data_IF_169524120180
#
_entry.id   IF_169524120180
#
_cell.length_a   1.000
_cell.length_b   1.000
_cell.length_c   1.000
_cell.angle_alpha   90.00
_cell.angle_beta   90.00
_cell.angle_gamma   90.00
#
_symmetry.space_group_name_H-M   'P 1'
#
loop_
_entity.id
_entity.type
_entity.pdbx_description
1 polymer ?
#
# COMPACT_ATOMS: atom_id res chain seq x y z
N UNK A 1 20.66 -3.13 -3.48
CA UNK A 1 20.70 -4.25 -2.81
C UNK A 1 21.28 -3.67 -1.53
N UNK A 2 22.65 -3.04 -1.22
CA UNK A 2 22.91 -2.31 -0.62
C UNK A 2 21.96 -1.66 0.70
N UNK A 3 21.59 -0.46 0.05
CA UNK A 3 20.58 0.52 0.64
C UNK A 3 19.54 -0.43 1.56
N UNK A 4 18.81 -1.27 0.71
CA UNK A 4 17.93 -2.29 1.79
C UNK A 4 18.53 -2.79 3.05
N UNK A 5 19.57 -3.65 3.19
CA UNK A 5 20.28 -4.01 4.16
C UNK A 5 20.49 -3.36 5.04
N UNK A 6 20.78 -2.21 4.73
CA UNK A 6 21.05 -0.94 5.68
C UNK A 6 19.96 -0.77 6.20
N UNK A 7 18.96 0.06 5.85
CA UNK A 7 17.48 -0.34 5.95
C UNK A 7 17.10 -1.21 7.04
N UNK A 8 17.08 -2.36 6.47
CA UNK A 8 16.76 -3.91 7.40
C UNK A 8 17.25 -3.47 8.99
N UNK A 9 18.90 -3.82 8.87
CA UNK A 9 19.72 -3.41 9.53
C UNK A 9 19.30 -2.39 10.66
N UNK A 10 18.75 -1.33 10.30
CA UNK A 10 18.58 -0.19 11.02
C UNK A 10 17.12 0.31 11.52
N UNK A 11 16.42 -0.25 11.29
CA UNK A 11 14.84 -1.02 11.36
C UNK A 11 14.75 -1.57 10.22
N UNK A 12 13.81 -3.10 10.24
CA UNK A 12 13.23 -4.04 9.43
C UNK A 12 12.06 -2.91 8.84
N UNK A 13 11.24 -2.59 9.72
CA UNK A 13 9.62 -2.48 9.08
C UNK A 13 10.07 -0.93 8.17
N UNK A 14 11.24 -0.39 7.95
CA UNK A 14 11.58 0.68 7.04
C UNK A 14 11.68 0.12 5.92
N UNK A 15 11.76 -1.33 5.72
CA UNK A 15 11.90 -2.37 4.05
C UNK A 15 10.32 -1.73 3.82
N UNK A 16 9.46 -1.67 4.05
CA UNK A 16 7.91 -1.00 3.93
C UNK A 16 8.47 0.18 3.26
N UNK A 17 8.67 0.89 3.44
CA UNK A 17 9.10 2.70 3.27
C UNK A 17 9.70 2.51 1.62
N UNK A 18 10.88 2.17 1.73
CA UNK A 18 11.68 1.63 0.61
C UNK A 18 11.13 0.93 -0.23
N UNK A 19 9.86 -0.14 0.01
CA UNK A 19 9.49 -0.63 -1.33
C UNK A 19 8.07 0.57 -1.94
N UNK A 20 7.56 1.63 -1.11
CA UNK A 20 6.99 2.93 -1.80
C UNK A 20 7.93 3.59 -2.43
N UNK A 21 9.07 3.57 -1.94
CA UNK A 21 10.12 4.70 -3.06
C UNK A 21 10.54 4.12 -3.92
N UNK A 22 11.03 2.53 -4.23
CA UNK A 22 11.09 2.11 -5.17
C UNK A 22 9.70 1.93 -6.29
N UNK A 23 8.57 1.75 -5.96
CA UNK A 23 7.54 2.00 -6.57
C UNK A 23 6.98 3.04 -6.77
N UNK A 24 7.54 3.55 -6.60
CA UNK A 24 7.20 5.38 -6.92
C UNK A 24 6.99 5.36 -8.31
N UNK A 25 8.39 5.34 -9.02
CA UNK A 25 8.71 6.06 -10.34
C UNK A 25 7.71 4.78 -11.56
N UNK A 26 7.84 3.50 -11.00
CA UNK A 26 7.17 2.73 -11.31
C UNK A 26 5.54 2.52 -11.73
N UNK A 27 4.85 3.50 -10.09
CA UNK A 27 3.69 3.65 -10.57
C UNK A 27 3.32 4.55 -11.41
N UNK A 28 4.24 5.78 -11.39
CA UNK A 28 4.32 7.24 -11.60
C UNK A 28 4.38 7.17 -13.59
N UNK A 29 5.27 5.67 -14.05
CA UNK A 29 4.93 5.41 -15.76
C UNK A 29 3.92 4.91 -15.61
N UNK A 30 3.53 4.29 -14.96
CA UNK A 30 2.23 3.07 -15.54
C UNK A 30 0.66 4.09 -15.49
N UNK A 31 1.14 4.88 -14.79
CA UNK A 31 -0.29 5.77 -14.44
C UNK A 31 -0.32 6.99 -15.32
N UNK A 32 0.70 7.68 -16.02
CA UNK A 32 1.04 8.51 -16.75
C UNK A 32 1.39 7.81 -18.63
N UNK A 33 0.95 6.67 -18.53
CA UNK A 33 1.56 5.87 -19.75
C UNK A 33 0.79 6.45 -21.13
N UNK A 34 -0.35 7.50 -20.79
CA UNK A 34 -1.08 8.05 -21.87
C UNK A 34 -0.40 9.39 -22.31
N UNK A 35 0.23 9.78 -21.03
CA UNK A 35 0.34 11.06 -21.26
C UNK A 35 1.48 10.90 -22.30
N UNK A 36 2.73 10.45 -22.03
CA UNK A 36 3.75 10.50 -22.66
C UNK A 36 4.22 9.36 -23.85
N UNK A 37 3.05 8.67 -24.19
CA UNK A 37 2.98 7.49 -25.75
C UNK A 37 1.87 8.10 -26.78
N UNK A 38 2.12 8.23 -27.90
CA UNK A 38 1.25 7.73 -28.28
C UNK A 38 0.09 7.39 -28.43
N UNK A 39 -0.94 7.59 -29.29
CA UNK A 39 -2.06 7.19 -29.47
C UNK A 39 -2.35 5.19 -29.31
N UNK A 40 -2.86 4.96 -28.87
CA UNK A 40 -2.47 3.44 -28.49
C UNK A 40 -1.06 2.59 -28.42
N UNK A 41 -0.09 3.46 -28.36
CA UNK A 41 0.93 3.07 -27.44
C UNK A 41 1.01 2.48 -26.09
N UNK A 42 -0.23 2.65 -25.45
CA UNK A 42 0.20 2.65 -24.04
C UNK A 42 -0.02 1.35 -23.37
N UNK A 43 0.48 0.99 -22.86
CA UNK A 43 0.96 -0.35 -21.98
C UNK A 43 -0.28 -0.38 -21.71
N UNK A 44 -1.35 -2.48 -21.65
CA UNK A 44 -2.53 -2.88 -21.67
C UNK A 44 -2.79 -3.16 -19.87
N UNK A 45 -1.59 -3.52 -19.26
CA UNK A 45 -1.83 -3.88 -17.60
C UNK A 45 0.25 -4.04 -17.27
N UNK A 46 0.04 -4.49 -15.92
CA UNK A 46 1.49 -5.18 -15.84
C UNK A 46 0.88 -6.36 -15.52
N UNK A 47 1.60 -7.69 -15.44
CA UNK A 47 1.28 -8.87 -14.56
C UNK A 47 2.31 -9.61 -14.55
N UNK A 48 2.12 -11.06 -13.78
CA UNK A 48 3.27 -11.62 -13.38
C UNK A 48 4.61 -12.00 -13.83
N UNK A 49 4.36 -12.04 -15.82
CA UNK A 49 4.79 -12.41 -16.38
C UNK A 49 5.92 -11.09 -16.82
N UNK A 50 5.82 -10.29 -16.35
CA UNK A 50 6.99 -8.80 -16.26
C UNK A 50 7.77 -8.97 -15.14
N UNK A 51 7.56 -10.02 -14.74
CA UNK A 51 8.64 -10.39 -13.63
C UNK A 51 9.65 -11.61 -13.98
N UNK A 52 8.56 -12.43 -14.40
CA UNK A 52 9.52 -13.77 -14.66
C UNK A 52 9.21 -14.46 -16.25
N UNK A 53 8.93 -13.92 -17.35
CA UNK A 53 8.71 -13.81 -18.57
C UNK A 53 7.53 -14.54 -18.61
N UNK A 54 7.55 -16.00 -18.30
CA UNK A 54 6.59 -16.88 -18.30
C UNK A 54 6.34 -17.52 -17.18
N UNK A 55 4.99 -17.68 -16.81
CA UNK A 55 5.02 -18.34 -15.27
C UNK A 55 4.58 -20.11 -15.96
N UNK A 56 4.92 -20.43 -17.03
CA UNK A 56 5.37 -21.74 -17.35
C UNK A 56 6.92 -22.17 -17.80
N UNK A 57 7.65 -21.41 -17.20
CA UNK A 57 9.13 -21.09 -16.77
C UNK A 57 9.48 -22.17 -15.40
N UNK A 58 10.14 -23.22 -15.84
CA UNK A 58 10.84 -24.22 -14.75
C UNK A 58 11.98 -23.59 -13.61
N UNK A 59 11.37 -23.38 -12.66
CA UNK A 59 12.17 -22.80 -11.71
C UNK A 59 12.97 -23.68 -10.68
N UNK A 60 12.14 -25.12 -10.43
CA UNK A 60 12.95 -25.74 -9.81
C UNK A 60 13.68 -27.04 -10.27
N UNK A 61 14.40 -28.22 -9.38
CA UNK A 61 15.21 -28.93 -9.64
C UNK A 61 14.56 -29.62 -10.69
N UNK A 62 13.24 -30.00 -9.84
CA UNK A 62 12.44 -31.49 -10.59
C UNK A 62 11.39 -30.78 -11.24
N UNK A 63 11.19 -29.90 -11.70
CA UNK A 63 10.57 -28.87 -12.82
C UNK A 63 9.36 -28.42 -12.85
N UNK A 64 9.14 -28.13 -11.33
CA UNK A 64 7.88 -27.05 -11.12
C UNK A 64 7.82 -25.70 -11.56
N UNK A 65 6.80 -24.95 -11.96
CA UNK A 65 6.91 -23.63 -12.47
C UNK A 65 6.83 -22.67 -11.69
N UNK A 66 6.60 -21.09 -12.49
CA UNK A 66 6.77 -19.81 -11.46
C UNK A 66 4.86 -20.17 -11.34
N UNK A 67 4.34 -20.22 -11.83
CA UNK A 67 2.64 -20.58 -11.39
C UNK A 67 2.48 -21.89 -10.62
N UNK A 68 3.19 -22.83 -10.14
CA UNK A 68 2.90 -23.74 -9.54
C UNK A 68 3.75 -23.71 -8.04
N UNK A 69 4.86 -22.79 -8.07
CA UNK A 69 5.56 -22.09 -6.70
C UNK A 69 4.72 -20.82 -6.37
N UNK A 70 4.31 -20.33 -6.70
CA UNK A 70 3.21 -18.96 -6.31
C UNK A 70 2.07 -19.79 -5.98
N UNK A 71 1.89 -19.17 -4.70
CA UNK A 71 1.05 -19.51 -4.00
C UNK A 71 -0.78 -18.26 -3.90
N UNK A 72 -1.29 -18.89 -4.62
CA UNK A 72 -2.63 -17.87 -4.13
C UNK A 72 -3.42 -18.14 -2.84
N UNK A 73 -3.73 -17.17 -2.26
CA UNK A 73 -3.76 -16.70 -1.04
C UNK A 73 -5.66 -16.98 -0.74
N UNK A 74 -6.73 -18.11 -0.91
CA UNK A 74 -7.81 -18.33 -1.14
C UNK A 74 -8.28 -17.43 0.26
N UNK A 75 -9.50 -16.63 -0.07
CA UNK A 75 -10.04 -15.66 0.70
C UNK A 75 -9.51 -14.94 1.68
N UNK A 76 -8.22 -14.52 1.34
CA UNK A 76 -7.17 -13.45 1.68
C UNK A 76 -7.59 -12.16 1.22
N UNK A 77 -8.12 -10.80 1.53
CA UNK A 77 -8.52 -9.89 1.56
C UNK A 77 -7.96 -8.53 2.04
N UNK A 78 -7.25 -7.66 1.38
CA UNK A 78 -6.54 -6.40 1.62
C UNK A 78 -7.22 -5.24 1.37
N UNK A 79 -7.23 -4.46 2.38
CA UNK A 79 -7.93 -2.84 2.21
C UNK A 79 -6.34 -2.25 1.59
N UNK A 80 -6.51 -1.62 0.54
CA UNK A 80 -5.46 -1.17 -0.34
C UNK A 80 -5.59 0.33 -0.01
N UNK A 81 -5.00 1.82 -0.17
CA UNK A 81 -4.99 3.50 0.59
C UNK A 81 -4.75 3.55 -1.00
N UNK A 82 -5.12 4.30 -1.87
CA UNK A 82 -4.60 4.78 -3.28
C UNK A 82 -3.88 5.75 -3.46
N UNK A 83 -3.90 6.61 -2.03
CA UNK A 83 -2.63 7.77 -1.51
C UNK A 83 -1.53 6.91 -1.10
N UNK A 84 -0.97 5.68 -0.81
CA UNK A 84 -0.54 5.46 -0.14
C UNK A 84 0.44 4.04 -0.27
N UNK A 85 -0.39 3.15 -1.06
CA UNK A 85 0.00 1.47 -1.41
C UNK A 85 0.49 1.16 -3.16
N UNK A 86 1.27 0.96 -3.36
CA UNK A 86 1.96 0.73 -4.89
C UNK A 86 0.62 -0.02 -5.57
N UNK A 87 -0.06 0.67 -6.33
CA UNK A 87 -0.58 0.21 -7.51
C UNK A 87 -0.25 0.47 -8.99
N UNK A 88 -0.22 -0.43 -9.73
CA UNK A 88 -0.19 -0.07 -11.10
C UNK A 88 -1.67 -0.01 -11.80
N UNK A 89 -1.98 1.49 -11.64
CA UNK A 89 -3.11 1.67 -12.45
C UNK A 89 -2.46 2.00 -13.95
N UNK A 90 -2.90 1.61 -14.97
CA UNK A 90 -2.60 1.76 -16.36
C UNK A 90 -3.78 2.22 -17.00
N UNK A 91 -4.14 3.65 -17.02
CA UNK A 91 -4.70 4.02 -18.16
C UNK A 91 -4.80 3.89 -19.58
N UNK A 92 -5.75 3.43 -20.26
CA UNK A 92 -5.34 3.28 -22.04
C UNK A 92 -6.23 4.22 -22.61
N UNK A 93 -7.41 4.34 -21.96
CA UNK A 93 -8.33 5.53 -22.74
C UNK A 93 -8.03 7.02 -22.77
N UNK A 94 -7.57 7.77 -23.53
CA UNK A 94 -7.66 9.31 -23.19
C UNK A 94 -8.70 10.23 -22.74
N UNK A 95 -9.97 9.71 -23.36
CA UNK A 95 -11.05 10.44 -23.10
C UNK A 95 -12.33 9.78 -21.62
N UNK A 96 -11.23 8.52 -21.49
CA UNK A 96 -11.93 7.87 -19.94
C UNK A 96 -11.08 8.29 -19.30
N UNK A 97 -9.55 8.79 -18.94
CA UNK A 97 -8.79 9.01 -18.08
C UNK A 97 -9.53 10.39 -18.03
N UNK A 98 -9.24 11.31 -19.05
CA UNK A 98 -9.65 12.67 -18.65
C UNK A 98 -11.11 12.85 -18.35
N UNK A 99 -11.88 12.27 -18.43
CA UNK A 99 -13.32 12.14 -17.48
C UNK A 99 -13.13 11.82 -16.42
N UNK A 100 -12.23 10.42 -15.31
CA UNK A 100 -12.00 10.47 -14.67
C UNK A 100 -11.09 11.45 -13.66
N UNK A 101 -9.87 11.93 -14.25
CA UNK A 101 -9.32 13.25 -13.40
C UNK A 101 -10.63 14.28 -13.25
N UNK A 102 -11.11 14.63 -14.40
CA UNK A 102 -11.60 16.45 -14.15
C UNK A 102 -13.45 15.81 -13.39
N UNK A 103 -14.19 14.35 -13.14
CA UNK A 103 -15.39 14.33 -12.48
C UNK A 103 -15.33 13.61 -11.34
N UNK A 104 -14.21 12.67 -11.15
CA UNK A 104 -13.91 11.90 -9.56
C UNK A 104 -12.82 12.36 -8.81
N UNK A 105 -13.67 12.31 -7.64
CA UNK A 105 -12.70 13.14 -6.62
C UNK A 105 -13.91 13.77 -5.48
N UNK A 106 -12.82 13.88 -4.40
CA UNK A 106 -13.30 14.79 -3.57
C UNK A 106 -14.27 16.82 -4.29
N UNK A 107 -15.00 17.06 -3.95
CA UNK A 107 -15.74 18.22 -4.66
C UNK A 107 -16.05 18.14 -6.16
N UNK A 108 -15.71 17.34 -6.59
CA UNK A 108 -16.18 17.23 -8.34
C UNK A 108 -17.40 16.47 -8.59
N UNK A 109 -17.84 16.45 -9.80
CA UNK A 109 -19.27 16.22 -10.64
C UNK A 109 -19.75 14.90 -10.00
N UNK A 110 -18.96 13.66 -9.93
CA UNK A 110 -19.41 12.49 -10.28
C UNK A 110 -18.97 12.28 -8.39
N UNK A 111 -18.77 13.20 -7.42
CA UNK A 111 -18.80 12.86 -6.03
C UNK A 111 -17.27 12.04 -5.97
N UNK A 112 -17.30 11.77 -4.75
CA UNK A 112 -15.96 11.11 -3.88
C UNK A 112 -15.85 9.82 -4.75
N UNK A 113 -14.48 9.51 -4.73
CA UNK A 113 -13.85 8.73 -5.37
C UNK A 113 -14.10 6.91 -4.55
N UNK A 114 -15.24 5.96 -5.07
CA UNK A 114 -15.57 4.77 -4.71
C UNK A 114 -15.21 3.70 -5.26
N UNK A 115 -14.72 2.48 -4.77
CA UNK A 115 -14.42 1.29 -5.71
C UNK A 115 -15.94 0.36 -5.66
N UNK A 116 -15.77 -0.13 -6.98
CA UNK A 116 -17.06 -1.00 -7.42
C UNK A 116 -16.93 -2.26 -8.26
N UNK A 117 -17.87 -3.00 -8.86
CA UNK A 117 -17.27 -4.34 -9.05
C UNK A 117 -16.24 -4.37 -10.45
N UNK A 118 -16.22 -2.82 -10.84
CA UNK A 118 -14.93 -2.66 -12.24
C UNK A 118 -13.78 -2.94 -11.77
N UNK A 119 -13.78 -2.48 -10.29
CA UNK A 119 -12.15 -2.14 -9.66
C UNK A 119 -11.37 -3.61 -9.34
N UNK A 120 -10.86 -4.20 -10.40
CA UNK A 120 -10.09 -5.75 -10.02
C UNK A 120 -8.97 -5.62 -10.33
N UNK A 121 -8.44 -6.17 -8.52
CA UNK A 121 -6.44 -5.83 -8.33
C UNK A 121 -6.26 -7.40 -7.62
N UNK A 122 -4.87 -7.31 -8.33
CA UNK A 122 -4.50 -8.60 -7.65
C UNK A 122 -3.09 -7.93 -6.74
N UNK A 123 -3.14 -8.28 -5.33
CA UNK A 123 -1.49 -8.14 -4.38
C UNK A 123 -0.47 -9.11 -4.55
N UNK A 124 0.32 -8.31 -5.05
CA UNK A 124 1.98 -9.28 -4.65
C UNK A 124 2.02 -9.07 -2.93
N UNK A 125 2.10 -10.32 -2.74
CA UNK A 125 3.15 -10.58 -1.43
C UNK A 125 4.19 -11.11 -1.06
N UNK A 126 5.42 -11.03 -0.59
CA UNK A 126 5.17 -9.80 0.55
C UNK A 126 5.40 -8.58 0.57
N UNK A 127 5.96 -7.94 -0.96
CA UNK A 127 6.24 -6.41 -0.89
C UNK A 127 4.95 -5.40 -0.94
N UNK A 128 4.04 -6.12 -1.50
CA UNK A 128 2.74 -5.10 -1.31
C UNK A 128 2.34 -4.36 -2.95
N UNK A 129 3.16 -4.67 -3.99
CA UNK A 129 2.98 -4.48 -5.29
C UNK A 129 1.57 -4.83 -5.58
N UNK A 130 0.50 -3.68 -6.43
CA UNK A 130 -0.75 -4.11 -6.61
C UNK A 130 -1.17 -4.11 -7.89
N UNK A 131 -1.02 -5.03 -8.98
CA UNK A 131 -1.80 -4.80 -10.15
C UNK A 131 -3.11 -5.32 -10.59
N UNK A 132 -2.98 -4.00 -11.38
CA UNK A 132 -4.71 -3.72 -12.19
C UNK A 132 -5.17 -4.58 -13.38
N UNK A 133 -5.88 -4.54 -12.90
CA UNK A 133 -7.12 -5.28 -14.11
C UNK A 133 -8.27 -5.03 -14.74
N UNK A 134 -8.68 -4.25 -13.79
CA UNK A 134 -9.85 -3.39 -13.94
C UNK A 134 -10.13 -2.31 -13.65
N UNK A 135 -10.93 -1.22 -13.87
CA UNK A 135 -10.94 0.33 -13.41
C UNK A 135 -9.66 1.17 -13.30
N UNK A 136 -8.88 0.50 -14.36
CA UNK A 136 -7.65 1.63 -14.71
C UNK A 136 -8.03 3.20 -14.82
N UNK A 137 -8.85 3.61 -15.05
CA UNK A 137 -9.41 5.28 -15.36
C UNK A 137 -9.41 5.65 -13.79
N UNK A 138 -10.90 5.13 -12.94
CA UNK A 138 -10.57 5.67 -11.84
C UNK A 138 -9.92 5.45 -10.64
N UNK A 139 -8.78 4.44 -10.66
CA UNK A 139 -7.90 4.21 -9.87
C UNK A 139 -6.79 5.18 -10.15
N UNK A 140 -6.85 5.40 -11.35
CA UNK A 140 -5.68 6.63 -11.73
C UNK A 140 -5.92 7.85 -10.81
N UNK A 141 -6.95 8.44 -11.38
CA UNK A 141 -7.53 9.36 -10.41
C UNK A 141 -7.83 9.85 -8.87
N UNK A 142 -8.12 8.44 -8.79
CA UNK A 142 -8.04 8.00 -6.66
C UNK A 142 -6.72 8.23 -6.34
N UNK A 143 -5.90 7.17 -7.00
CA UNK A 143 -4.37 7.61 -6.88
C UNK A 143 -4.05 8.85 -6.77
N UNK A 144 -4.09 9.74 -7.99
CA UNK A 144 -3.78 10.89 -8.30
C UNK A 144 -4.25 12.16 -7.08
N UNK A 145 -5.35 11.97 -6.81
CA UNK A 145 -6.11 12.70 -5.83
C UNK A 145 -5.66 12.14 -3.98
N UNK A 146 -4.42 10.73 -4.35
CA UNK A 146 -4.42 10.10 -2.96
C UNK A 146 -6.03 10.01 -1.97
N UNK A 147 -6.43 9.67 -2.81
CA UNK A 147 -8.07 9.69 -2.08
C UNK A 147 -8.93 8.01 -2.68
N UNK A 148 -9.73 7.14 -1.20
CA UNK A 148 -10.22 6.12 -1.39
C UNK A 148 -9.60 5.18 -1.03
N UNK A 149 -10.21 3.97 -1.55
CA UNK A 149 -9.88 2.52 -0.70
C UNK A 149 -10.31 1.52 -1.89
N UNK A 150 -9.50 0.39 -2.65
CA UNK A 150 -9.66 -0.44 -3.22
C UNK A 150 -9.32 -1.88 -2.33
N UNK A 151 -9.88 -3.23 -2.23
CA UNK A 151 -10.19 -4.47 -1.61
C UNK A 151 -9.39 -5.14 -2.79
N UNK A 152 -8.36 -5.71 -2.65
CA UNK A 152 -7.78 -6.64 -3.92
C UNK A 152 -8.13 -8.22 -2.81
N UNK A 153 -9.08 -8.95 -3.32
CA UNK A 153 -9.45 -10.42 -3.32
C UNK A 153 -8.94 -11.34 -4.30
N UNK A 154 -7.53 -10.80 -4.71
CA UNK A 154 -6.62 -12.07 -5.37
C UNK A 154 -5.40 -11.37 -4.99
N UNK A 155 -4.81 -12.39 -4.26
CA UNK A 155 -3.85 -11.76 -3.25
C UNK A 155 -2.86 -13.30 -3.85
N UNK A 156 -0.74 -13.38 -4.74
CA UNK A 156 -0.56 -14.13 -4.92
C UNK A 156 0.54 -13.92 -3.89
N UNK A 157 1.01 -15.00 -2.78
CA UNK A 157 2.28 -15.18 -2.40
C UNK A 157 3.64 -15.43 -3.05
N UNK A 158 4.50 -14.75 -2.93
CA UNK A 158 5.67 -14.83 -3.70
C UNK A 158 6.76 -15.47 -2.91
N UNK A 159 6.31 -15.42 -1.64
CA UNK A 159 7.53 -16.04 -0.46
C UNK A 159 8.22 -17.27 -0.98
N UNK A 160 7.28 -18.32 -1.25
CA UNK A 160 8.13 -19.34 -2.03
C UNK A 160 8.95 -19.56 -3.08
N UNK A 161 9.06 -18.24 -4.22
CA UNK A 161 9.70 -18.15 -5.40
C UNK A 161 11.08 -17.97 -4.65
N UNK A 162 11.53 -17.25 -3.78
CA UNK A 162 13.06 -16.83 -3.18
C UNK A 162 13.85 -17.82 -2.72
N UNK A 163 13.23 -19.52 -2.64
CA UNK A 163 13.74 -20.47 -2.33
C UNK A 163 14.63 -20.77 -3.95
N UNK A 164 14.33 -20.36 -5.00
CA UNK A 164 14.15 -21.39 -6.46
C UNK A 164 14.72 -19.79 -7.11
N UNK A 165 14.37 -18.69 -7.10
CA UNK A 165 14.62 -17.21 -8.21
C UNK A 165 15.11 -16.43 -7.42
N UNK A 166 16.34 -16.12 -7.48
CA UNK A 166 17.19 -14.38 -7.40
C UNK A 166 16.91 -13.33 -8.66
N UNK A 167 16.99 -12.03 -8.13
CA UNK A 167 17.01 -11.16 -8.88
C UNK A 167 19.09 -10.76 -9.01
N UNK A 168 19.36 -10.35 -9.64
CA UNK A 168 21.33 -10.53 -10.00
C UNK A 168 21.26 -8.71 -10.11
N UNK A 169 20.17 -7.98 -10.49
CA UNK A 169 20.30 -6.59 -10.28
C UNK A 169 20.05 -6.52 -12.07
N UNK A 170 20.30 -7.78 -13.37
CA UNK A 170 19.48 -7.55 -14.70
C UNK A 170 18.63 -8.40 -14.99
N UNK A 171 19.13 -9.83 -14.41
CA UNK A 171 17.84 -10.64 -14.90
C UNK A 171 17.48 -11.54 -13.62
N UNK A 172 16.55 -11.95 -13.62
CA UNK A 172 15.62 -13.18 -12.63
C UNK A 172 16.29 -14.45 -12.92
N UNK A 173 17.32 -15.21 -11.93
CA UNK A 173 18.23 -16.05 -12.15
C UNK A 173 17.76 -17.56 -10.94
N UNK A 174 17.59 -18.67 -11.55
CA UNK A 174 16.91 -19.90 -11.33
C UNK A 174 18.15 -20.59 -10.50
N UNK A 175 18.04 -20.87 -9.34
CA UNK A 175 18.93 -21.06 -7.98
C UNK A 175 19.89 -21.82 -8.34
N UNK A 176 19.27 -23.11 -8.55
CA UNK A 176 19.38 -24.80 -8.72
C UNK A 176 20.68 -24.79 -9.88
N UNK A 177 20.82 -23.83 -10.74
CA UNK A 177 21.32 -24.10 -12.02
C UNK A 177 21.92 -22.32 -12.23
N UNK A 178 21.84 -21.80 -11.74
CA UNK A 178 22.36 -20.12 -12.43
C UNK A 178 21.27 -20.14 -13.75
N UNK A 179 20.45 -20.26 -14.23
CA UNK A 179 19.91 -19.98 -15.38
C UNK A 179 19.20 -19.07 -15.30
N UNK A 180 19.61 -18.15 -16.62
CA UNK A 180 18.83 -16.75 -16.47
C UNK A 180 17.30 -16.93 -17.16
N UNK A 181 16.76 -16.92 -16.48
CA UNK A 181 15.17 -16.50 -16.55
C UNK A 181 14.76 -15.80 -17.30
N UNK A 182 14.42 -14.77 -17.05
CA UNK A 182 14.16 -13.45 -17.74
C UNK A 182 14.84 -12.05 -17.05
N UNK A 183 15.15 -11.06 -17.64
CA UNK A 183 15.03 -9.53 -18.00
C UNK A 183 14.08 -8.90 -17.57
N UNK A 184 13.46 -8.41 -16.10
CA UNK A 184 11.85 -7.76 -15.98
C UNK A 184 11.66 -6.39 -16.81
N UNK A 185 10.80 -6.41 -17.36
CA UNK A 185 10.56 -5.27 -18.11
C UNK A 185 11.16 -4.01 -17.82
N UNK A 186 10.83 -3.82 -16.91
CA UNK A 186 10.97 -2.92 -15.35
C UNK A 186 11.91 -2.79 -14.42
N UNK A 187 13.22 -2.56 -14.14
CA UNK A 187 14.44 -2.88 -13.24
C UNK A 187 13.62 -2.93 -11.44
N UNK A 188 12.87 -1.68 -11.41
CA UNK A 188 12.00 -1.74 -9.92
C UNK A 188 11.30 -3.05 -9.50
N UNK A 189 10.95 -3.87 -10.72
CA UNK A 189 10.10 -4.94 -10.30
C UNK A 189 11.17 -6.40 -9.78
N UNK A 190 12.40 -6.34 -10.36
CA UNK A 190 13.57 -6.99 -9.80
C UNK A 190 13.88 -6.66 -8.60
N UNK A 191 13.88 -5.42 -8.13
CA UNK A 191 14.60 -4.50 -7.10
C UNK A 191 13.43 -5.51 -6.10
N UNK A 192 12.21 -4.58 -6.26
CA UNK A 192 11.07 -4.87 -4.90
C UNK A 192 10.79 -6.65 -4.67
N UNK A 193 11.40 -7.45 -5.64
CA UNK A 193 11.48 -9.05 -5.55
C UNK A 193 12.30 -8.99 -4.47
N UNK A 194 13.64 -8.97 -4.93
CA UNK A 194 14.35 -9.01 -3.99
C UNK A 194 14.49 -8.19 -2.28
N UNK A 195 13.67 -6.98 -2.20
CA UNK A 195 13.45 -6.38 -1.48
C UNK A 195 12.15 -7.47 -0.38
N UNK A 196 11.25 -8.21 -0.97
CA UNK A 196 10.18 -8.66 -0.75
C UNK A 196 11.33 -9.96 0.15
N UNK A 197 12.11 -10.40 -0.62
CA UNK A 197 12.93 -11.25 0.18
C UNK A 197 13.66 -11.44 1.40
N UNK A 198 14.19 -10.12 1.48
CA UNK A 198 14.35 -9.22 2.64
C UNK A 198 13.43 -9.34 3.75
N UNK A 199 12.35 -8.34 3.43
CA UNK A 199 11.10 -8.62 4.10
C UNK A 199 10.59 -10.22 5.20
N UNK A 200 10.82 -10.97 4.06
CA UNK A 200 10.41 -12.30 4.63
C UNK A 200 11.73 -12.97 5.92
N UNK A 201 13.02 -12.53 4.95
CA UNK A 201 14.01 -13.01 6.09
C UNK A 201 13.96 -12.29 7.65
N UNK A 202 13.25 -10.73 7.82
CA UNK A 202 13.74 -10.25 8.73
C UNK A 202 12.08 -9.90 8.94
N UNK A 203 10.88 -10.90 8.82
CA UNK A 203 9.78 -11.35 9.85
C UNK A 203 8.88 -9.94 9.35
N UNK A 204 8.83 -9.03 8.45
CA UNK A 204 8.50 -7.55 8.13
C UNK A 204 6.87 -8.43 7.26
N UNK A 205 6.02 -7.82 7.62
CA UNK A 205 5.00 -8.23 6.70
C UNK A 205 4.45 -6.87 5.76
N UNK A 206 3.94 -7.15 4.84
CA UNK A 206 2.94 -5.76 4.24
C UNK A 206 1.67 -5.84 5.16
N UNK A 207 1.78 -3.87 5.28
CA UNK A 207 1.21 -3.10 6.12
C UNK A 207 -0.19 -2.64 5.97
N UNK A 208 -0.72 -3.15 4.55
CA UNK A 208 -2.35 -2.89 4.76
C UNK A 208 -3.05 -3.39 5.84
N UNK A 209 -3.97 -2.83 5.81
CA UNK A 209 -5.57 -3.44 6.44
C UNK A 209 -5.88 -4.91 5.77
N UNK A 210 -5.81 -6.27 6.49
CA UNK A 210 -6.92 -6.94 5.97
C UNK A 210 -8.29 -7.28 6.03
N UNK A 211 -9.26 -6.92 5.33
CA UNK A 211 -10.34 -6.32 5.00
C UNK A 211 -10.88 -7.50 5.96
N UNK A 212 -12.28 -7.32 6.35
CA UNK A 212 -13.01 -8.69 6.96
C UNK A 212 -14.51 -8.68 6.32
N UNK A 213 -14.95 -10.03 6.47
CA UNK A 213 -16.09 -10.15 5.76
C UNK A 213 -16.78 -9.58 5.31
N UNK A 214 -17.20 -8.67 6.35
CA UNK A 214 -18.12 -7.51 6.38
C UNK A 214 -17.92 -6.31 5.64
N UNK A 215 -16.75 -5.90 5.35
CA UNK A 215 -16.28 -4.99 4.53
C UNK A 215 -16.76 -5.19 3.04
N UNK A 216 -17.75 -4.61 2.82
CA UNK A 216 -18.66 -4.92 1.29
C UNK A 216 -18.14 -3.18 0.57
N UNK A 217 -17.25 -3.39 -0.78
CA UNK A 217 -17.34 -2.22 -1.79
C UNK A 217 -18.34 -0.76 -1.78
N UNK A 218 -19.48 -1.19 -0.43
CA UNK A 218 -20.87 -0.31 -0.36
C UNK A 218 -20.81 -0.03 1.05
N UNK A 219 -19.86 0.38 1.78
CA UNK A 219 -20.33 0.65 3.50
C UNK A 219 -20.78 1.95 2.86
N UNK A 220 -21.74 2.56 3.51
CA UNK A 220 -22.82 3.50 3.63
C UNK A 220 -22.27 5.10 4.44
N UNK A 221 -22.81 5.87 3.36
CA UNK A 221 -22.52 7.13 4.33
C UNK A 221 -22.36 7.58 4.95
N UNK A 222 -20.49 7.62 5.09
CA UNK A 222 -19.42 8.62 6.10
C UNK A 222 -18.47 8.56 5.60
N UNK A 223 -18.35 10.35 5.23
CA UNK A 223 -16.96 10.76 4.52
C UNK A 223 -16.38 10.34 5.54
N UNK A 224 -15.09 9.36 5.55
CA UNK A 224 -14.25 8.61 5.73
C UNK A 224 -12.91 9.59 5.31
N UNK A 225 -12.98 10.60 6.39
CA UNK A 225 -11.60 11.32 6.54
C UNK A 225 -10.32 10.64 7.32
N UNK A 226 -9.26 10.59 6.48
CA UNK A 226 -8.34 9.59 7.27
C UNK A 226 -8.29 9.91 8.71
N UNK A 227 -8.01 9.07 9.33
CA UNK A 227 -8.41 8.91 10.75
C UNK A 227 -6.96 9.22 11.12
N UNK A 228 -6.72 10.01 12.19
CA UNK A 228 -5.68 10.56 12.56
C UNK A 228 -5.61 10.50 14.19
N UNK A 229 -4.48 10.33 14.58
CA UNK A 229 -4.18 9.82 16.20
C UNK A 229 -3.70 10.97 16.56
N UNK A 230 -4.20 11.48 17.59
CA UNK A 230 -3.43 12.47 18.27
C UNK A 230 -2.67 11.75 19.64
N UNK A 231 -1.60 12.29 19.91
CA UNK A 231 -0.51 11.67 20.80
C UNK A 231 -0.49 12.09 22.38
N UNK A 232 -0.97 11.72 22.97
CA UNK A 232 -0.89 11.83 24.24
C UNK A 232 0.11 11.29 25.42
N UNK A 233 1.11 11.88 26.07
CA UNK A 233 2.16 11.80 26.71
C UNK A 233 1.66 11.51 27.95
N UNK A 234 1.85 10.45 28.76
CA UNK A 234 1.58 10.38 30.04
C UNK A 234 0.34 11.51 30.75
N UNK A 235 -0.45 11.61 30.12
CA UNK A 235 -1.58 11.93 30.10
C UNK A 235 -1.55 13.92 29.23
N UNK A 236 -0.88 14.31 28.75
CA UNK A 236 -0.41 15.67 27.93
C UNK A 236 -0.73 14.91 26.40
N UNK A 237 -1.72 16.06 25.82
CA UNK A 237 -1.64 16.48 24.49
C UNK A 237 -0.20 17.12 23.92
N UNK A 238 0.46 16.31 22.90
CA UNK A 238 1.81 16.41 22.52
C UNK A 238 1.58 17.85 21.55
N UNK A 239 1.11 17.75 20.81
CA UNK A 239 0.06 18.13 19.78
C UNK A 239 0.93 17.55 18.52
N UNK A 240 1.12 16.61 18.32
CA UNK A 240 1.21 15.74 17.51
C UNK A 240 0.56 14.70 16.74
N UNK A 241 0.36 14.76 15.83
CA UNK A 241 -0.91 13.48 15.29
C UNK A 241 -0.04 12.19 14.30
N UNK A 242 -0.35 11.38 14.62
CA UNK A 242 0.30 10.49 13.81
C UNK A 242 -1.24 10.08 12.99
N UNK A 243 -1.05 9.38 11.63
CA UNK A 243 -1.69 8.57 10.62
C UNK A 243 -1.59 7.31 11.05
N UNK A 244 -2.85 6.46 10.32
CA UNK A 244 -3.02 5.06 10.85
C UNK A 244 -2.31 4.34 10.58
N UNK A 245 -1.13 4.22 9.56
CA UNK A 245 0.46 3.99 9.81
C UNK A 245 1.24 4.52 10.82
N UNK A 246 1.48 5.43 11.12
CA UNK A 246 2.15 5.95 12.40
C UNK A 246 1.75 4.99 13.41
N UNK A 247 0.22 4.99 13.70
CA UNK A 247 -0.09 4.52 15.10
C UNK A 247 0.44 3.24 15.04
N UNK A 248 0.04 2.25 13.67
CA UNK A 248 0.32 0.81 13.62
C UNK A 248 1.88 0.89 13.92
N UNK A 249 2.84 1.53 13.02
CA UNK A 249 3.97 1.61 13.83
C UNK A 249 4.27 1.70 15.24
N UNK A 250 3.40 2.52 16.14
CA UNK A 250 3.89 2.87 17.36
C UNK A 250 3.71 2.00 18.35
N UNK A 251 2.41 1.06 17.48
CA UNK A 251 2.12 -0.10 18.55
C UNK A 251 3.14 -1.51 18.50
N UNK A 252 4.08 -1.71 17.25
CA UNK A 252 4.80 -2.53 17.14
C UNK A 252 5.85 -2.39 17.32
N UNK A 253 6.31 -1.00 17.81
CA UNK A 253 7.32 -0.38 18.70
C UNK A 253 7.11 -0.42 19.84
N UNK A 254 6.52 -0.96 20.57
CA UNK A 254 5.55 -1.41 21.84
C UNK A 254 5.16 -2.86 22.10
N UNK A 255 5.56 -3.70 21.04
CA UNK A 255 5.65 -4.99 21.30
C UNK A 255 3.91 -5.45 20.94
N UNK A 256 3.07 -4.99 20.08
CA UNK A 256 1.76 -4.95 20.59
C UNK A 256 1.66 -5.04 19.01
N UNK A 257 1.01 -6.74 19.23
CA UNK A 257 0.61 -7.14 17.77
C UNK A 257 -0.62 -6.36 17.24
N UNK A 258 -0.33 -5.96 15.48
CA UNK A 258 -1.54 -5.38 15.05
C UNK A 258 -2.68 -6.06 14.95
N UNK A 259 -3.96 -5.86 15.01
CA UNK A 259 -5.36 -6.41 14.87
C UNK A 259 -5.53 -7.12 16.13
N UNK A 260 -4.83 -7.37 17.00
CA UNK A 260 -4.71 -7.92 18.34
C UNK A 260 -5.69 -7.14 19.23
N UNK A 261 -6.73 -7.53 20.55
CA UNK A 261 -7.53 -7.32 21.28
C UNK A 261 -6.86 -5.77 21.60
N UNK A 262 -5.69 -5.92 22.13
CA UNK A 262 -4.52 -4.58 22.90
C UNK A 262 -4.53 -3.27 21.75
N UNK A 263 -4.20 -3.80 20.16
CA UNK A 263 -4.21 -3.35 19.48
C UNK A 263 -5.25 -2.76 19.04
N UNK A 264 -6.50 -3.06 19.31
CA UNK A 264 -7.91 -2.43 19.24
C UNK A 264 -8.13 -1.57 20.30
N UNK A 265 -7.72 -2.20 21.79
CA UNK A 265 -8.28 -1.15 22.63
C UNK A 265 -7.52 0.24 22.30
N UNK A 266 -6.25 0.41 22.00
CA UNK A 266 -5.17 1.35 22.21
C UNK A 266 -6.26 2.23 20.89
N UNK A 267 -6.30 1.77 19.65
CA UNK A 267 -6.44 2.32 18.24
C UNK A 267 -8.44 2.95 18.33
N UNK A 268 -9.00 2.16 18.96
CA UNK A 268 -10.68 2.16 19.13
C UNK A 268 -10.96 3.18 19.88
N UNK A 269 -10.88 2.58 21.64
CA UNK A 269 -10.57 2.91 22.92
C UNK A 269 -10.14 4.03 23.58
N UNK A 270 -9.35 4.13 22.92
CA UNK A 270 -8.02 5.23 23.42
C UNK A 270 -7.46 4.65 24.82
N UNK A 271 -7.17 3.40 24.65
CA UNK A 271 -6.28 2.74 25.71
C UNK A 271 -4.81 3.09 25.99
N UNK A 272 -4.03 3.63 26.69
CA UNK A 272 -2.75 3.71 26.95
C UNK A 272 -1.82 2.57 26.83
N UNK A 273 -0.70 2.64 26.09
CA UNK A 273 0.22 1.68 26.30
C UNK A 273 1.59 1.68 26.60
N UNK A 274 2.72 1.25 26.98
CA UNK A 274 3.87 1.47 27.70
C UNK A 274 4.85 1.78 26.41
N UNK A 275 5.49 2.84 25.91
CA UNK A 275 6.53 2.97 25.26
C UNK A 275 7.88 2.84 25.58
N UNK A 276 8.90 2.35 25.59
CA UNK A 276 10.04 2.67 25.77
C UNK A 276 10.99 3.38 25.06
N UNK A 277 11.20 4.60 25.60
CA UNK A 277 12.17 5.61 24.75
C UNK A 277 13.42 5.33 24.53
N UNK A 278 14.06 5.96 23.40
CA UNK A 278 15.10 5.79 23.18
C UNK A 278 16.49 6.12 24.27
N UNK A 279 16.00 6.68 24.87
CA UNK A 279 16.73 7.05 26.45
C UNK A 279 16.35 5.57 27.66
N UNK A 280 15.84 4.79 26.84
CA UNK A 280 15.61 3.57 27.97
C UNK A 280 14.19 3.89 28.82
N UNK A 281 13.69 5.27 28.82
CA UNK A 281 12.80 5.58 29.88
C UNK A 281 11.56 5.18 29.43
N UNK A 282 10.59 4.38 29.86
CA UNK A 282 9.51 4.16 30.11
C UNK A 282 8.54 5.31 29.99
N UNK A 283 7.35 5.44 28.81
CA UNK A 283 6.37 6.43 29.35
C UNK A 283 4.94 5.72 28.38
N UNK A 284 3.86 6.34 29.21
CA UNK A 284 2.65 6.15 28.92
C UNK A 284 2.06 6.94 27.42
N UNK A 285 1.81 6.17 26.60
CA UNK A 285 1.58 6.75 25.63
C UNK A 285 -0.11 6.17 25.26
N UNK A 286 -0.98 7.48 24.95
CA UNK A 286 -2.30 7.25 24.74
C UNK A 286 -2.80 7.67 22.92
N UNK A 287 -3.29 7.21 22.29
CA UNK A 287 -3.92 7.59 21.05
C UNK A 287 -5.18 7.82 20.92
N UNK A 288 -5.80 9.37 20.69
CA UNK A 288 -7.43 9.52 20.41
C UNK A 288 -7.14 9.98 19.15
N UNK A 289 -8.13 9.10 18.53
CA UNK A 289 -8.88 8.98 17.32
C UNK A 289 -9.39 10.16 16.90
N UNK A 290 -8.80 11.23 16.03
CA UNK A 290 -10.05 12.01 14.80
C UNK A 290 -9.94 12.27 13.59
N UNK A 291 -11.52 13.00 13.29
CA UNK A 291 -11.47 12.64 11.71
C UNK A 291 -10.67 14.43 11.03
N UNK A 292 -9.86 13.76 10.43
CA UNK A 292 -9.01 15.03 10.22
C UNK A 292 -10.28 15.72 8.91
N UNK A 293 -11.19 16.56 8.93
CA UNK A 293 -11.54 17.33 8.18
C UNK A 293 -10.48 18.25 7.20
N UNK A 294 -10.91 18.24 5.80
CA UNK A 294 -10.26 19.42 5.50
C UNK A 294 -10.59 20.44 5.32
N UNK A 295 -10.22 21.74 6.20
CA UNK A 295 -10.81 23.04 6.47
C UNK A 295 -11.88 24.10 5.31
N UNK A 296 -11.30 23.20 3.89
CA UNK A 296 -12.45 24.04 3.26
C UNK A 296 -13.75 23.77 3.46
N UNK A 297 -14.17 22.69 4.08
CA UNK A 297 -15.86 22.30 3.72
C UNK A 297 -16.13 22.91 5.64
N UNK A 298 -15.72 23.12 6.73
CA UNK A 298 -15.98 24.54 7.83
C UNK A 298 -14.91 25.65 8.32
N UNK A 299 -15.14 26.20 6.78
CA UNK A 299 -15.20 27.69 6.80
C UNK A 299 -15.72 28.54 6.65
N UNK A 300 -17.12 28.51 7.01
CA UNK A 300 -18.44 28.91 7.60
C UNK A 300 -18.23 28.89 9.38
N UNK A 301 -17.77 27.60 9.47
CA UNK A 301 -18.07 27.38 10.60
C UNK A 301 -16.22 28.02 11.18
N UNK A 302 -15.69 28.42 10.89
CA UNK A 302 -14.32 29.31 11.35
C UNK A 302 -14.84 30.74 11.31
N UNK A 303 -15.39 31.45 10.05
CA UNK A 303 -15.77 32.54 10.19
C UNK A 303 -16.48 32.73 11.45
N UNK A 304 -17.95 31.72 11.77
CA UNK A 304 -18.74 32.45 12.68
C UNK A 304 -17.45 31.94 14.07
N UNK A 305 -16.56 31.54 14.31
CA UNK A 305 -15.87 31.13 15.32
C UNK A 305 -14.57 32.45 15.29
N UNK A 306 -14.76 33.51 14.65
CA UNK A 306 -13.79 34.26 14.36
C UNK A 306 -14.67 35.62 14.81
N UNK A 307 -15.81 35.52 14.54
CA UNK A 307 -16.64 36.52 14.86
C UNK A 307 -17.67 36.75 15.91
N UNK A 308 -17.66 35.35 16.68
CA UNK A 308 -17.63 35.17 17.99
C UNK A 308 -16.73 35.45 19.03
N UNK A 309 -15.84 35.70 19.03
CA UNK A 309 -14.42 35.18 19.42
C UNK A 309 -13.08 36.81 19.85
N UNK A 310 -14.82 37.62 19.82
CA UNK A 310 -13.81 38.98 20.82
C UNK A 310 -14.67 39.92 20.94
N UNK A 311 -15.36 39.29 22.38
CA UNK A 311 -15.56 39.82 23.58
C UNK A 311 -16.54 38.95 24.28
#
# INVERSE_FOLDING_TARGET
MRRARSVAAADPLGLSSLVRLIAAPLQARATTSLVFQPAHGARSAYDLSDFFGSLLARVTADGMTADQICVRLEGARYCLRLGRDPILAVPWSESSLTNAIANIGHSRRMGEWRADFNHKVELLLPFGLTLVHGGNHSLAAGITNAEGTVVAETVIDLAPMYAHVRYDGVSMIRRHDGYRLWEPIDEELGILFEIGRLMVEHGVRYDAQMATANESNSDEGGESFPICYRVLVDGQDTGYSLSGSGATRALLQAEIEPGSAEARAVIVDGAAFTHRTRAGTDRRVALEHYGRRPLVHDLERIVQLSIFGSD
#
